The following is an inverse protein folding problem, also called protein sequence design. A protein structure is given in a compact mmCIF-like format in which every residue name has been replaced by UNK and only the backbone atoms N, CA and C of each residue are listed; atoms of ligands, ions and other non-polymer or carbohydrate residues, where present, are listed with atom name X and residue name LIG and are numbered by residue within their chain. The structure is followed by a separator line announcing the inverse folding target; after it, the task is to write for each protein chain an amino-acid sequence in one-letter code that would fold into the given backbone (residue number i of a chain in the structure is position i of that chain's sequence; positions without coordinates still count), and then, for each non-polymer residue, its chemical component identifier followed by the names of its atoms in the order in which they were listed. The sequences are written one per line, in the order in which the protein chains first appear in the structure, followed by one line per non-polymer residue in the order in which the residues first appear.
data_IF_621962125100
#
_entry.id   IF_621962125100
#
_cell.length_a   1.000
_cell.length_b   1.000
_cell.length_c   1.000
_cell.angle_alpha   90.00
_cell.angle_beta   90.00
_cell.angle_gamma   90.00
#
_symmetry.space_group_name_H-M   'P 1'
#
loop_
_entity.id
_entity.type
_entity.pdbx_description
1 polymer ?
#
# COMPACT_ATOMS: atom_id res chain seq x y z
N UNK A 1 8.96 11.62 -13.47
CA UNK A 1 9.90 12.50 -13.78
C UNK A 1 10.44 13.72 -14.60
N UNK A 2 9.88 14.52 -14.61
CA UNK A 2 10.64 15.64 -15.99
C UNK A 2 11.84 15.47 -16.42
N UNK A 3 12.27 15.20 -17.41
CA UNK A 3 13.29 15.17 -18.42
C UNK A 3 13.56 15.93 -19.38
N UNK A 4 13.18 16.87 -19.64
CA UNK A 4 12.63 18.32 -20.29
C UNK A 4 11.71 18.80 -20.27
N UNK A 5 11.68 19.62 -21.38
CA UNK A 5 10.49 20.86 -21.78
C UNK A 5 9.00 19.96 -21.88
N UNK A 6 8.93 18.78 -22.97
CA UNK A 6 7.74 17.74 -23.15
C UNK A 6 8.34 16.13 -22.98
N UNK A 7 9.35 16.05 -22.19
CA UNK A 7 9.35 14.49 -21.78
C UNK A 7 9.49 14.31 -20.62
N UNK A 8 8.81 13.41 -19.92
CA UNK A 8 8.60 12.35 -18.94
C UNK A 8 9.63 11.24 -18.98
N UNK A 9 9.85 11.12 -17.87
CA UNK A 9 10.18 9.18 -17.62
C UNK A 9 9.26 8.85 -16.72
N UNK A 10 8.77 7.74 -17.04
CA UNK A 10 7.38 6.65 -16.33
C UNK A 10 8.02 5.54 -16.02
N UNK A 11 7.84 5.23 -14.83
CA UNK A 11 8.21 4.07 -13.92
C UNK A 11 7.03 3.21 -13.96
N UNK A 12 6.94 1.89 -14.79
CA UNK A 12 6.28 0.58 -14.52
C UNK A 12 6.06 -0.11 -13.81
N UNK A 13 5.73 -0.78 -12.96
CA UNK A 13 5.66 -1.72 -12.36
C UNK A 13 5.64 -2.87 -13.12
N UNK A 14 5.94 -4.25 -13.38
CA UNK A 14 6.42 -5.46 -14.74
C UNK A 14 4.76 -5.95 -13.92
N UNK A 15 4.41 -6.41 -14.66
CA UNK A 15 2.89 -7.25 -14.90
C UNK A 15 1.99 -6.70 -14.37
N UNK A 16 1.95 -5.18 -14.15
CA UNK A 16 0.34 -4.23 -13.75
C UNK A 16 0.50 -3.80 -15.40
N UNK A 17 -1.05 -3.07 -15.39
CA UNK A 17 -2.04 -3.02 -16.23
C UNK A 17 -1.61 -2.06 -17.62
N UNK A 18 -0.80 -0.83 -17.12
CA UNK A 18 0.26 0.18 -17.78
C UNK A 18 1.32 -0.75 -18.69
N UNK A 19 2.30 -1.46 -17.75
CA UNK A 19 3.16 -1.74 -17.95
C UNK A 19 2.73 -2.82 -19.36
N UNK A 20 1.80 -4.00 -19.17
CA UNK A 20 1.44 -4.91 -20.34
C UNK A 20 0.38 -4.02 -21.15
N UNK A 21 -0.13 -3.21 -21.04
CA UNK A 21 -0.56 -2.35 -22.25
C UNK A 21 0.47 -1.22 -23.10
N UNK A 22 1.66 -1.28 -22.27
CA UNK A 22 2.92 -0.67 -23.55
C UNK A 22 3.60 -1.23 -24.03
N UNK A 23 3.73 -2.88 -23.56
CA UNK A 23 4.54 -3.81 -23.77
C UNK A 23 3.43 -4.51 -25.35
N UNK A 24 2.20 -4.48 -25.06
CA UNK A 24 0.99 -4.65 -26.06
C UNK A 24 1.45 -3.74 -27.45
N UNK A 25 1.01 -2.52 -26.90
CA UNK A 25 1.20 -1.55 -28.27
C UNK A 25 3.17 -1.85 -28.91
N UNK A 26 3.97 -1.81 -28.60
CA UNK A 26 5.49 -2.11 -28.26
C UNK A 26 5.57 -3.35 -29.43
N UNK A 27 5.09 -4.36 -28.99
CA UNK A 27 5.18 -5.21 -29.79
C UNK A 27 4.46 -5.13 -31.03
N UNK A 28 3.45 -4.02 -31.21
CA UNK A 28 3.34 -3.72 -32.57
C UNK A 28 3.83 -2.30 -33.09
N UNK A 29 4.83 -2.30 -32.71
CA UNK A 29 5.47 -0.76 -33.36
C UNK A 29 4.91 -0.06 -33.26
N UNK A 30 4.30 0.68 -31.83
CA UNK A 30 3.42 1.58 -31.60
C UNK A 30 3.53 2.21 -30.53
N UNK A 31 3.83 3.81 -30.13
CA UNK A 31 3.84 4.38 -29.17
C UNK A 31 2.86 4.14 -28.25
N UNK A 32 2.27 4.19 -26.80
CA UNK A 32 0.84 3.84 -26.29
C UNK A 32 0.67 5.41 -25.93
N UNK A 33 -0.49 5.69 -26.70
CA UNK A 33 -1.37 6.99 -26.16
C UNK A 33 -1.68 7.22 -24.98
N UNK A 34 -1.51 7.80 -24.11
CA UNK A 34 -1.90 8.62 -22.47
C UNK A 34 -2.07 9.67 -22.17
N UNK A 35 -3.24 9.87 -21.38
CA UNK A 35 -3.76 11.11 -20.36
C UNK A 35 -3.19 11.56 -18.58
N UNK A 36 -2.70 12.31 -18.76
CA UNK A 36 -1.85 12.33 -17.05
C UNK A 36 -2.91 13.48 -16.80
N UNK A 37 -3.51 13.18 -15.64
CA UNK A 37 -4.34 13.95 -14.71
C UNK A 37 -3.78 14.04 -13.49
N UNK A 38 -3.51 15.76 -13.13
CA UNK A 38 -3.18 16.25 -11.68
C UNK A 38 -4.61 17.39 -11.36
N UNK A 39 -4.50 16.43 -10.02
CA UNK A 39 -5.72 17.93 -9.47
C UNK A 39 -6.97 17.11 -9.48
N UNK A 40 -7.00 15.61 -9.33
CA UNK A 40 -8.65 15.30 -9.10
C UNK A 40 -9.33 15.16 -7.70
N UNK A 41 -10.54 14.90 -8.08
CA UNK A 41 -11.23 14.22 -6.06
C UNK A 41 -10.13 13.14 -5.78
N UNK A 42 -10.33 13.06 -4.69
CA UNK A 42 -9.48 12.48 -3.77
C UNK A 42 -9.58 10.59 -3.86
N UNK A 43 -11.26 10.98 -3.97
CA UNK A 43 -11.43 9.12 -4.66
C UNK A 43 -11.51 8.78 -5.98
N UNK A 44 -11.24 9.29 -6.79
CA UNK A 44 -9.82 9.34 -7.90
C UNK A 44 -8.61 8.27 -7.30
N UNK A 45 -7.72 9.62 -6.67
CA UNK A 45 -6.46 8.79 -6.40
C UNK A 45 -6.87 8.15 -5.64
N UNK A 46 -7.21 7.88 -4.49
CA UNK A 46 -7.39 6.48 -3.87
C UNK A 46 -7.67 5.32 -4.90
N UNK A 47 -8.79 5.07 -5.94
CA UNK A 47 -9.10 4.50 -6.30
C UNK A 47 -7.77 4.13 -7.52
N UNK A 48 -7.05 5.03 -7.79
CA UNK A 48 -6.10 4.60 -8.72
C UNK A 48 -5.33 3.66 -8.24
N UNK A 49 -4.73 3.93 -6.48
CA UNK A 49 -3.98 2.79 -6.20
C UNK A 49 -4.89 1.55 -5.93
N UNK A 50 -5.77 0.93 -6.31
CA UNK A 50 -6.24 -0.07 -6.10
C UNK A 50 -6.06 -0.99 -7.26
N UNK A 51 -5.86 -2.32 -7.18
CA UNK A 51 -5.99 -3.19 -8.90
C UNK A 51 -7.19 -3.78 -8.67
N UNK A 52 -7.73 -3.46 -9.74
CA UNK A 52 -8.36 -3.78 -10.37
C UNK A 52 -8.58 -5.13 -10.98
N UNK A 53 -9.09 -6.15 -11.22
CA UNK A 53 -8.72 -7.44 -12.47
C UNK A 53 -8.79 -6.87 -14.07
N UNK A 54 -7.86 -7.83 -14.75
CA UNK A 54 -7.71 -7.41 -15.79
C UNK A 54 -8.58 -6.90 -16.60
N UNK A 55 -8.67 -5.87 -18.09
CA UNK A 55 -9.46 -5.71 -18.19
C UNK A 55 -10.67 -5.07 -17.74
N UNK A 56 -10.71 -4.51 -16.01
CA UNK A 56 -11.71 -3.71 -14.93
C UNK A 56 -11.21 -2.38 -14.90
N UNK A 57 -11.95 -1.45 -14.95
CA UNK A 57 -11.36 -0.18 -15.09
C UNK A 57 -11.49 0.27 -13.37
N UNK A 58 -9.95 0.81 -12.42
CA UNK A 58 -10.18 1.44 -11.43
C UNK A 58 -11.48 2.78 -11.18
N UNK A 59 -11.49 3.32 -12.40
CA UNK A 59 -12.69 4.01 -12.43
C UNK A 59 -13.96 3.71 -12.14
N UNK A 60 -14.17 2.51 -11.67
CA UNK A 60 -15.44 1.46 -11.55
C UNK A 60 -15.41 1.74 -9.88
N UNK A 61 -14.31 1.50 -9.42
CA UNK A 61 -14.10 1.91 -8.08
C UNK A 61 -14.10 3.09 -7.54
N UNK A 62 -13.64 4.11 -8.27
CA UNK A 62 -13.95 5.66 -8.13
C UNK A 62 -15.51 6.14 -8.60
N UNK A 63 -16.09 5.51 -8.88
CA UNK A 63 -17.15 5.88 -9.04
C UNK A 63 -18.32 5.31 -8.15
N UNK A 64 -17.86 4.14 -7.66
CA UNK A 64 -18.59 3.60 -6.19
C UNK A 64 -18.47 4.80 -5.33
N UNK A 65 -17.03 5.19 -5.17
CA UNK A 65 -16.84 5.98 -3.87
C UNK A 65 -17.19 7.53 -4.17
N UNK A 66 -17.66 7.58 -5.48
CA UNK A 66 -18.64 9.03 -5.84
C UNK A 66 -19.56 9.27 -5.92
N UNK A 67 -20.36 7.85 -5.06
CA UNK A 67 -21.84 7.64 -5.45
C UNK A 67 -22.51 7.77 -6.77
N UNK A 68 -22.23 6.85 -7.79
CA UNK A 68 -22.21 6.99 -9.12
C UNK A 68 -22.20 8.06 -9.78
N UNK A 69 -21.08 9.23 -9.22
CA UNK A 69 -21.34 10.73 -9.85
C UNK A 69 -20.02 11.13 -10.39
N UNK A 70 -18.66 9.95 -10.83
CA UNK A 70 -18.27 10.02 -11.61
C UNK A 70 -17.99 10.73 -13.42
N UNK A 71 -17.98 11.86 -13.48
CA UNK A 71 -18.25 12.35 -15.07
C UNK A 71 -16.78 12.30 -15.73
N UNK A 72 -16.83 11.92 -17.02
CA UNK A 72 -15.28 11.74 -17.63
C UNK A 72 -15.88 12.61 -18.75
N UNK A 73 -14.69 12.84 -19.46
CA UNK A 73 -14.75 13.63 -20.26
C UNK A 73 -13.40 12.99 -21.77
N UNK A 74 -13.90 13.16 -22.70
CA UNK A 74 -12.96 12.68 -23.94
C UNK A 74 -11.53 13.72 -24.05
N UNK A 75 -10.66 12.95 -24.11
CA UNK A 75 -9.36 14.08 -24.34
C UNK A 75 -9.46 14.52 -25.74
N UNK A 76 -9.21 15.56 -26.36
CA UNK A 76 -9.09 16.06 -27.72
C UNK A 76 -8.38 15.65 -28.67
N UNK A 77 -7.30 14.90 -28.35
CA UNK A 77 -6.05 14.30 -29.26
C UNK A 77 -6.29 12.56 -29.13
N UNK A 78 -6.15 12.31 -28.04
CA UNK A 78 -5.59 10.82 -27.60
C UNK A 78 -7.12 10.19 -27.81
N UNK A 79 -8.29 10.78 -27.50
CA UNK A 79 -9.49 10.33 -27.23
C UNK A 79 -9.66 9.31 -26.06
N UNK A 80 -9.06 9.69 -24.97
CA UNK A 80 -8.98 8.67 -23.86
C UNK A 80 -9.90 9.76 -22.68
N UNK A 81 -10.54 8.41 -21.90
CA UNK A 81 -11.99 9.06 -21.12
C UNK A 81 -10.95 9.44 -20.30
N UNK A 82 -10.82 10.80 -19.27
CA UNK A 82 -10.04 11.34 -18.22
C UNK A 82 -11.63 12.22 -17.10
N UNK A 83 -11.21 12.56 -15.79
CA UNK A 83 -12.11 13.14 -15.06
C UNK A 83 -12.44 13.91 -15.32
N UNK A 84 -13.54 14.69 -15.89
CA UNK A 84 -14.11 15.98 -16.24
C UNK A 84 -13.78 17.17 -15.32
N UNK A 85 -13.64 16.62 -13.72
CA UNK A 85 -13.00 17.42 -13.35
C UNK A 85 -11.54 17.92 -13.33
N UNK A 86 -10.88 17.14 -13.82
CA UNK A 86 -9.42 17.27 -13.32
C UNK A 86 -8.79 18.88 -13.67
N UNK A 87 -8.20 19.08 -12.84
CA UNK A 87 -7.08 20.54 -13.10
C UNK A 87 -6.45 20.79 -14.04
N UNK A 88 -5.53 19.71 -13.89
CA UNK A 88 -4.76 20.18 -15.09
C UNK A 88 -4.35 17.57 -16.07
N UNK A 89 -4.59 18.21 -17.54
CA UNK A 89 -4.55 17.07 -18.28
C UNK A 89 -3.56 17.16 -19.02
N UNK A 90 -2.80 16.06 -19.19
CA UNK A 90 -1.48 16.27 -20.31
C UNK A 90 -2.21 15.01 -21.02
N UNK A 91 -1.84 15.03 -22.43
CA UNK A 91 -2.21 14.23 -23.79
C UNK A 91 -0.64 13.86 -24.23
N UNK A 92 -0.32 12.77 -24.28
CA UNK A 92 0.86 12.40 -25.02
C UNK A 92 1.20 10.75 -25.29
N UNK A 93 2.32 10.21 -25.43
CA UNK A 93 2.18 8.71 -25.94
C UNK A 93 3.80 8.64 -24.92
N UNK A 94 3.89 6.96 -24.56
CA UNK A 94 4.89 6.55 -24.37
C UNK A 94 5.69 5.86 -25.35
N UNK A 95 6.68 6.56 -25.63
CA UNK A 95 7.77 6.26 -27.04
C UNK A 95 7.90 4.66 -26.74
N UNK A 96 7.84 3.72 -27.78
CA UNK A 96 8.19 2.18 -27.63
C UNK A 96 9.92 2.17 -27.55
N UNK A 97 10.73 2.91 -27.58
CA UNK A 97 12.12 2.72 -28.34
C UNK A 97 12.40 3.89 -27.44
N UNK A 98 12.18 4.63 -26.70
CA UNK A 98 13.04 5.62 -25.86
C UNK A 98 12.92 5.38 -24.07
N UNK A 99 14.11 5.64 -23.90
CA UNK A 99 14.09 5.42 -22.56
C UNK A 99 15.37 6.24 -21.80
N UNK A 100 15.31 6.21 -20.40
CA UNK A 100 15.99 7.25 -19.63
C UNK A 100 16.23 6.79 -17.88
N UNK A 101 17.16 6.75 -18.12
CA UNK A 101 17.92 6.29 -16.55
C UNK A 101 17.25 6.81 -15.88
N UNK A 102 16.51 6.84 -14.56
CA UNK A 102 15.46 7.39 -13.57
C UNK A 102 16.13 6.62 -12.42
N UNK A 103 16.85 7.89 -11.69
CA UNK A 103 16.57 8.08 -9.96
C UNK A 103 15.64 7.81 -8.77
N UNK A 104 15.19 7.08 -8.25
CA UNK A 104 13.44 8.00 -8.14
C UNK A 104 13.93 7.53 -6.07
N UNK A 105 13.17 8.44 -5.59
CA UNK A 105 13.09 8.15 -4.02
C UNK A 105 11.26 6.97 -3.95
N UNK A 106 11.99 5.94 -3.23
CA UNK A 106 10.69 5.66 -3.15
C UNK A 106 9.91 5.13 -2.10
N UNK A 107 8.81 4.60 -1.31
CA UNK A 107 7.75 4.73 -0.53
C UNK A 107 8.20 4.43 1.14
N UNK A 108 9.79 4.03 1.03
CA UNK A 108 10.69 3.64 1.70
C UNK A 108 11.14 5.07 2.16
N UNK A 109 11.04 5.92 1.89
CA UNK A 109 12.19 7.21 1.46
C UNK A 109 13.56 6.97 1.45
N UNK A 110 14.04 5.79 0.83
CA UNK A 110 15.48 5.32 0.14
C UNK A 110 15.66 5.33 -0.98
N UNK A 111 16.52 5.63 -1.69
CA UNK A 111 16.86 5.82 -3.45
C UNK A 111 16.82 4.38 -3.93
N UNK A 112 16.07 4.17 -5.24
CA UNK A 112 16.15 3.19 -5.89
C UNK A 112 17.18 2.81 -6.32
N UNK A 113 17.25 1.93 -7.06
CA UNK A 113 18.55 1.51 -8.18
C UNK A 113 18.28 2.49 -9.51
N UNK A 114 18.90 2.89 -10.09
CA UNK A 114 18.98 3.33 -11.26
C UNK A 114 18.24 2.43 -12.15
N UNK A 115 17.12 3.04 -12.74
CA UNK A 115 16.23 2.16 -14.00
C UNK A 115 16.60 2.47 -15.19
N UNK A 116 16.08 1.49 -16.32
CA UNK A 116 15.76 2.33 -17.57
C UNK A 116 14.33 2.68 -17.89
N UNK A 117 13.74 3.69 -17.74
CA UNK A 117 12.40 3.80 -17.60
C UNK A 117 11.95 4.42 -18.92
N UNK A 118 10.69 4.03 -19.48
CA UNK A 118 10.04 4.49 -20.67
C UNK A 118 10.04 6.28 -20.78
N UNK A 119 9.95 6.36 -21.88
CA UNK A 119 9.53 8.61 -22.21
C UNK A 119 8.41 8.45 -22.48
N UNK A 120 7.60 9.47 -22.01
CA UNK A 120 6.60 10.19 -22.12
C UNK A 120 6.72 11.33 -23.09
N UNK A 121 6.28 11.55 -24.34
CA UNK A 121 6.33 12.70 -24.89
C UNK A 121 4.78 13.30 -25.02
N UNK A 122 4.78 14.50 -24.38
CA UNK A 122 3.67 15.65 -23.94
C UNK A 122 3.60 15.70 -25.31
N UNK A 123 2.32 15.92 -25.89
CA UNK A 123 1.73 16.90 -27.09
C UNK A 123 0.82 17.68 -26.97
N UNK A 124 -0.05 17.56 -25.88
CA UNK A 124 -0.31 18.90 -25.40
C UNK A 124 -1.17 19.08 -23.61
N UNK A 125 -1.31 19.89 -23.29
CA UNK A 125 -1.54 20.53 -21.82
C UNK A 125 -3.29 21.56 -21.90
N UNK A 126 -3.92 20.75 -21.05
CA UNK A 126 -5.27 21.57 -20.54
C UNK A 126 -4.72 21.57 -19.44
N UNK A 127 -5.72 23.40 -19.12
CA UNK A 127 -5.92 23.56 -17.47
C UNK A 127 -7.07 23.97 -17.38
N UNK A 128 -7.41 24.02 -15.94
CA UNK A 128 -8.65 25.26 -15.46
C UNK A 128 -8.28 26.99 -15.62
N UNK A 129 -9.33 27.86 -15.43
CA UNK A 129 -8.33 28.86 -15.27
C UNK A 129 -7.92 28.78 -13.97
N UNK A 130 -7.37 29.01 -12.78
CA UNK A 130 -6.83 28.91 -12.40
C UNK A 130 -6.88 27.53 -11.25
N UNK A 131 -5.98 26.69 -12.18
CA UNK A 131 -5.91 25.10 -12.12
C UNK A 131 -4.83 25.01 -10.86
N UNK A 132 -5.67 24.00 -10.05
CA UNK A 132 -4.82 23.93 -8.37
C UNK A 132 -3.63 22.64 -8.88
N UNK A 133 -2.38 22.66 -8.58
CA UNK A 133 -1.48 21.50 -8.82
C UNK A 133 -1.32 21.15 -7.79
N UNK A 134 -1.77 19.51 -7.72
CA UNK A 134 -1.58 18.59 -6.90
C UNK A 134 -0.50 17.55 -6.65
N UNK A 135 0.34 17.68 -6.06
CA UNK A 135 1.54 16.54 -6.16
C UNK A 135 1.36 15.51 -5.01
N UNK A 136 2.23 14.27 -5.02
CA UNK A 136 2.09 13.38 -4.04
C UNK A 136 3.48 13.11 -3.77
N UNK A 137 4.20 13.78 -2.74
CA UNK A 137 5.80 13.42 -2.29
C UNK A 137 6.04 12.24 -2.18
N UNK A 138 6.73 11.33 -2.94
CA UNK A 138 7.51 9.99 -2.68
C UNK A 138 7.91 10.03 -1.46
N UNK A 139 7.26 8.71 -0.99
CA UNK A 139 8.00 8.16 0.59
C UNK A 139 7.07 9.16 1.92
N UNK A 140 6.41 10.26 1.49
CA UNK A 140 5.88 10.64 2.69
C UNK A 140 4.27 10.04 2.88
N UNK A 141 3.96 10.45 3.78
CA UNK A 141 2.80 9.70 4.28
C UNK A 141 2.02 9.89 3.62
N UNK A 142 1.15 10.60 2.81
CA UNK A 142 -0.21 10.06 1.91
C UNK A 142 0.39 9.32 0.75
N UNK A 143 1.90 9.01 0.26
CA UNK A 143 2.26 8.29 -0.66
C UNK A 143 1.97 6.66 -0.13
N UNK A 144 2.91 6.98 0.74
CA UNK A 144 2.80 5.47 1.92
C UNK A 144 1.48 4.77 2.02
N UNK A 145 0.23 5.71 2.32
CA UNK A 145 -1.10 5.12 2.51
C UNK A 145 -1.49 5.25 1.29
N UNK A 146 -1.37 5.81 0.41
CA UNK A 146 -2.62 5.07 -1.12
C UNK A 146 -1.52 4.03 -1.24
N UNK A 147 -0.01 3.22 -1.30
CA UNK A 147 0.26 2.36 -1.16
C UNK A 147 -0.28 1.31 0.01
N UNK A 148 -0.32 1.48 0.68
CA UNK A 148 -0.80 0.62 1.38
C UNK A 148 -2.33 -0.06 2.17
N UNK A 149 -2.80 1.39 1.86
CA UNK A 149 -4.72 0.97 2.32
C UNK A 149 -5.25 -0.34 0.97
N UNK A 150 -4.85 -0.08 -0.36
CA UNK A 150 -5.68 -0.94 -0.95
C UNK A 150 -4.93 -2.89 -0.16
N UNK A 151 -3.65 -3.11 0.29
CA UNK A 151 -2.80 -4.04 0.39
C UNK A 151 -3.54 -4.41 1.84
N UNK A 152 -3.87 -3.59 2.85
CA UNK A 152 -4.31 -3.43 4.24
C UNK A 152 -5.85 -3.90 3.90
N UNK A 153 -6.58 -3.18 3.05
CA UNK A 153 -8.28 -3.58 2.81
C UNK A 153 -7.93 -5.46 2.51
N UNK A 154 -7.29 -5.71 1.28
CA UNK A 154 -6.50 -7.13 0.91
C UNK A 154 -6.26 -7.99 2.10
N UNK A 155 -5.47 -7.93 2.92
CA UNK A 155 -5.23 -8.31 3.77
C UNK A 155 -6.33 -8.94 4.79
N UNK A 156 -7.34 -7.70 5.12
CA UNK A 156 -8.35 -8.15 6.42
C UNK A 156 -9.42 -8.47 5.03
N UNK A 157 -9.44 -8.32 4.35
CA UNK A 157 -10.70 -9.56 3.51
C UNK A 157 -10.16 -10.96 3.45
N UNK A 158 -8.95 -10.99 3.17
CA UNK A 158 -8.53 -12.73 3.33
C UNK A 158 -8.52 -13.45 4.53
N UNK A 159 -7.76 -12.92 5.73
CA UNK A 159 -7.44 -12.96 6.76
C UNK A 159 -9.07 -13.22 7.77
N UNK A 160 -10.14 -12.47 7.38
CA UNK A 160 -11.56 -12.24 7.73
C UNK A 160 -12.04 -13.75 7.38
N UNK A 161 -11.58 -13.59 6.42
CA UNK A 161 -12.56 -15.34 5.55
C UNK A 161 -12.02 -16.71 5.99
N UNK A 162 -10.41 -16.51 6.16
CA UNK A 162 -10.03 -17.82 6.72
C UNK A 162 -9.70 -18.10 7.98
N UNK A 163 -9.72 -16.81 8.88
CA UNK A 163 -9.69 -16.75 10.55
C UNK A 163 -11.18 -15.91 11.18
N UNK A 164 -11.99 -16.53 11.63
CA UNK A 164 -12.95 -15.52 11.97
C UNK A 164 -12.99 -14.67 13.81
N UNK A 165 -11.84 -15.24 14.02
CA UNK A 165 -11.29 -14.59 15.16
C UNK A 165 -10.57 -13.12 14.82
N UNK A 166 -10.00 -12.85 13.51
CA UNK A 166 -9.34 -11.63 12.88
C UNK A 166 -10.21 -10.44 12.96
N UNK A 167 -9.85 -9.54 13.98
CA UNK A 167 -10.80 -8.45 13.59
C UNK A 167 -10.21 -6.84 12.88
N UNK A 168 -9.34 -7.17 12.69
CA UNK A 168 -8.17 -5.97 12.28
C UNK A 168 -6.76 -6.70 12.00
N UNK A 169 -6.61 -5.53 10.26
CA UNK A 169 -5.01 -6.24 9.94
C UNK A 169 -4.92 -4.23 9.59
N UNK A 170 -3.79 -4.09 10.42
CA UNK A 170 -2.95 -2.83 9.75
C UNK A 170 -1.85 -2.91 9.79
N UNK A 171 -1.64 -2.09 8.40
CA UNK A 171 -0.16 -1.77 8.17
C UNK A 171 0.54 -1.08 8.68
N UNK A 172 1.30 -0.65 9.31
CA UNK A 172 2.04 0.24 10.60
C UNK A 172 2.65 1.16 9.66
N UNK A 173 2.43 2.51 10.19
CA UNK A 173 3.33 3.76 9.75
C UNK A 173 5.01 3.78 9.52
N UNK A 174 5.09 2.91 11.33
CA UNK A 174 6.71 2.41 10.84
C UNK A 174 7.36 1.77 10.11
N UNK A 175 6.61 0.44 9.93
CA UNK A 175 6.60 -0.39 8.20
C UNK A 175 6.93 0.36 7.33
N UNK A 176 6.28 1.43 7.37
CA UNK A 176 6.06 2.36 6.01
C UNK A 176 4.65 1.63 4.97
N UNK A 177 4.27 1.46 5.90
CA UNK A 177 2.29 1.01 5.62
C UNK A 177 2.76 -0.08 4.40
N UNK A 178 3.75 -1.02 4.51
CA UNK A 178 4.16 -1.71 3.82
C UNK A 178 5.08 -3.21 4.47
N UNK A 179 5.92 -2.79 5.43
CA UNK A 179 7.00 -3.91 5.79
C UNK A 179 6.51 -4.81 6.57
N UNK A 180 5.58 -3.76 7.47
CA UNK A 180 4.96 -4.84 8.80
C UNK A 180 3.96 -4.56 8.99
N UNK A 181 2.66 -5.47 9.31
CA UNK A 181 1.65 -5.76 9.45
C UNK A 181 0.92 -5.97 11.25
N UNK A 182 0.21 -5.81 11.66
CA UNK A 182 -0.31 -5.83 12.87
C UNK A 182 -1.75 -6.56 12.72
N UNK A 183 -1.67 -7.77 13.25
CA UNK A 183 -2.79 -8.60 13.15
C UNK A 183 -3.67 -8.71 14.12
N UNK A 184 -4.82 -8.32 14.49
CA UNK A 184 -5.58 -8.52 16.20
C UNK A 184 -6.56 -9.45 16.10
N UNK A 185 -6.92 -9.70 16.78
CA UNK A 185 -7.80 -11.10 17.08
C UNK A 185 -8.29 -11.30 18.01
N UNK A 186 -9.29 -12.15 18.10
CA UNK A 186 -10.14 -12.75 19.26
C UNK A 186 -10.04 -14.10 19.61
N UNK A 187 -8.83 -13.84 20.18
CA UNK A 187 -7.90 -15.84 20.51
C UNK A 187 -8.57 -16.54 21.22
N UNK A 188 -8.73 -17.76 20.98
CA UNK A 188 -9.49 -18.57 21.83
C UNK A 188 -8.57 -19.79 21.71
N UNK A 189 -8.64 -20.73 22.58
CA UNK A 189 -8.25 -21.82 22.88
C UNK A 189 -7.55 -22.88 21.94
N UNK A 190 -8.20 -22.50 20.67
CA UNK A 190 -8.09 -23.77 19.39
C UNK A 190 -7.24 -22.94 18.17
N UNK A 191 -6.72 -21.62 18.65
CA UNK A 191 -6.44 -20.66 17.46
C UNK A 191 -4.91 -20.88 17.19
N UNK A 192 -4.64 -21.14 16.02
CA UNK A 192 -3.01 -21.29 15.58
C UNK A 192 -2.80 -19.92 15.46
N UNK A 193 -2.29 -19.24 15.99
CA UNK A 193 -1.68 -17.86 15.74
C UNK A 193 0.06 -18.06 14.59
N UNK A 194 0.34 -18.94 14.73
CA UNK A 194 1.74 -19.17 13.80
C UNK A 194 0.96 -19.55 12.54
N UNK A 195 -0.02 -20.16 12.58
CA UNK A 195 -0.51 -20.02 10.98
C UNK A 195 -1.24 -19.36 10.58
N UNK A 196 -1.72 -17.94 10.96
CA UNK A 196 -2.40 -16.41 10.89
C UNK A 196 -0.84 -15.68 10.27
N UNK A 197 0.13 -16.08 11.00
CA UNK A 197 1.31 -15.32 10.62
C UNK A 197 1.78 -15.99 9.37
N UNK A 198 2.19 -17.04 9.23
CA UNK A 198 1.87 -17.75 7.62
C UNK A 198 1.52 -17.59 6.48
N UNK A 199 0.03 -17.53 6.94
CA UNK A 199 -1.11 -16.63 5.88
C UNK A 199 -0.91 -15.50 5.39
N UNK A 200 -0.35 -13.85 6.73
CA UNK A 200 -0.13 -13.21 6.41
C UNK A 200 0.84 -12.66 5.68
N UNK A 201 2.44 -13.70 6.02
CA UNK A 201 3.06 -13.61 4.67
C UNK A 201 2.95 -14.13 3.20
N UNK A 202 2.07 -15.12 3.40
CA UNK A 202 1.42 -15.63 1.84
C UNK A 202 0.47 -14.34 1.56
N UNK A 203 -0.47 -13.69 2.06
CA UNK A 203 -1.23 -12.85 1.58
C UNK A 203 -0.30 -11.84 0.73
N UNK A 204 0.28 -11.33 1.32
CA UNK A 204 1.34 -10.03 1.10
C UNK A 204 2.74 -10.03 0.97
N UNK A 205 3.59 -10.90 0.14
CA UNK A 205 4.81 -11.11 0.05
C UNK A 205 6.05 -10.07 0.33
N UNK A 206 5.73 -8.74 0.11
CA UNK A 206 6.62 -7.98 0.71
C UNK A 206 6.66 -7.72 2.59
N UNK A 207 5.79 -8.10 3.08
CA UNK A 207 5.91 -8.12 4.23
C UNK A 207 7.28 -8.99 5.16
N UNK A 208 7.78 -8.26 5.68
CA UNK A 208 9.07 -8.55 6.36
C UNK A 208 8.91 -8.90 8.23
N UNK A 209 7.96 -8.11 8.52
CA UNK A 209 7.51 -8.65 10.01
C UNK A 209 5.94 -8.52 10.02
N UNK A 210 5.65 -9.02 11.13
CA UNK A 210 3.87 -9.76 10.83
C UNK A 210 4.00 -9.81 12.92
N UNK A 211 3.08 -9.00 13.37
CA UNK A 211 3.17 -8.76 14.85
C UNK A 211 1.50 -9.30 15.24
N UNK A 212 0.90 -10.20 15.87
CA UNK A 212 -0.31 -10.49 16.56
C UNK A 212 -0.58 -10.49 17.81
N UNK A 213 -1.60 -9.70 17.93
CA UNK A 213 -2.02 -9.04 19.17
C UNK A 213 -3.35 -9.32 19.43
N UNK A 214 -3.68 -9.47 20.76
CA UNK A 214 -5.54 -9.76 21.29
C UNK A 214 -6.16 -8.73 20.92
N UNK A 215 -7.44 -8.65 21.24
CA UNK A 215 -8.80 -7.70 21.01
C UNK A 215 -8.47 -6.07 21.74
N UNK A 216 -7.60 -6.49 22.92
CA UNK A 216 -7.58 -5.46 23.89
C UNK A 216 -6.19 -4.42 23.58
N UNK A 217 -5.91 -4.93 22.75
CA UNK A 217 -4.32 -4.02 21.88
C UNK A 217 -4.80 -3.30 21.11
N UNK A 218 -4.64 -2.18 21.19
CA UNK A 218 -4.95 -1.30 19.64
C UNK A 218 -4.14 -1.47 18.35
N UNK A 219 -4.31 -2.03 17.47
CA UNK A 219 -3.14 -2.34 16.23
C UNK A 219 -2.71 -1.29 15.46
N UNK A 220 -3.41 0.00 15.64
CA UNK A 220 -2.98 1.60 14.99
C UNK A 220 -1.90 1.84 16.02
N UNK A 221 -2.29 1.76 17.48
CA UNK A 221 -1.04 2.30 18.20
C UNK A 221 0.33 1.55 18.33
N UNK A 222 1.16 2.53 17.88
CA UNK A 222 2.44 1.25 17.74
C UNK A 222 2.99 1.55 19.61
N UNK A 223 2.94 2.45 20.52
CA UNK A 223 2.84 1.84 21.83
C UNK A 223 2.56 0.74 22.59
N UNK A 224 0.94 0.41 22.29
CA UNK A 224 0.02 -0.24 22.46
C UNK A 224 0.59 -1.51 22.26
N UNK A 225 1.52 -1.81 20.45
CA UNK A 225 1.85 -2.96 20.13
C UNK A 225 3.00 -3.35 20.93
N UNK A 226 4.15 -1.94 20.89
CA UNK A 226 4.94 -2.44 21.69
C UNK A 226 5.12 -2.89 22.91
N UNK A 227 4.29 -2.49 24.01
CA UNK A 227 3.67 -2.61 25.29
C UNK A 227 3.08 -4.68 25.10
N UNK A 228 2.26 -4.93 24.35
CA UNK A 228 2.13 -6.08 23.99
C UNK A 228 3.33 -6.94 24.01
N UNK A 229 3.89 -6.74 22.66
CA UNK A 229 5.65 -7.48 22.14
C UNK A 229 6.54 -7.34 24.02
N UNK A 230 6.36 -6.29 24.74
CA UNK A 230 7.38 -6.15 25.60
C UNK A 230 6.65 -7.27 26.95
N UNK A 231 5.27 -7.49 26.91
CA UNK A 231 4.93 -7.96 28.36
C UNK A 231 3.76 -9.51 27.98
N UNK A 232 4.08 -9.91 26.26
CA UNK A 232 2.89 -11.01 26.00
C UNK A 232 4.21 -12.17 25.82
N UNK A 233 5.05 -11.83 24.44
CA UNK A 233 5.96 -12.15 23.57
C UNK A 233 7.06 -13.25 24.62
N UNK A 234 7.56 -14.19 24.34
CA UNK A 234 8.32 -14.78 24.94
C UNK A 234 9.61 -15.24 23.36
N UNK A 235 11.01 -15.36 23.14
CA UNK A 235 11.45 -15.34 21.92
C UNK A 235 11.69 -16.49 21.90
N UNK A 236 11.48 -17.69 22.53
CA UNK A 236 12.22 -19.06 22.58
C UNK A 236 10.78 -19.60 22.01
N UNK A 237 9.93 -19.13 22.06
CA UNK A 237 8.28 -19.81 21.66
C UNK A 237 7.30 -19.22 21.19
N UNK A 238 7.85 -17.86 20.64
CA UNK A 238 6.24 -16.94 20.17
C UNK A 238 7.08 -16.36 18.95
N UNK A 239 8.42 -16.75 18.49
CA UNK A 239 9.14 -16.29 17.85
C UNK A 239 9.07 -17.16 16.12
N UNK A 240 8.10 -16.46 15.22
CA UNK A 240 8.57 -17.36 13.90
C UNK A 240 9.37 -16.49 13.26
N UNK A 241 10.56 -17.22 12.92
CA UNK A 241 11.67 -16.64 11.27
C UNK A 241 11.24 -17.67 10.07
N UNK A 242 11.36 -17.01 8.90
CA UNK A 242 11.09 -17.63 7.47
C UNK A 242 12.17 -17.11 7.03
N UNK A 243 13.46 -18.47 6.79
CA UNK A 243 14.64 -18.01 6.19
C UNK A 243 14.62 -18.05 4.70
N UNK A 244 15.17 -17.24 3.80
CA UNK A 244 15.51 -17.46 2.23
C UNK A 244 14.36 -17.46 1.69
N UNK A 245 13.38 -16.30 2.21
CA UNK A 245 12.31 -15.90 1.24
C UNK A 245 12.42 -15.00 0.53
N UNK A 246 11.41 -14.79 -0.45
CA UNK A 246 11.11 -13.59 -1.48
C UNK A 246 10.12 -12.77 -0.81
N UNK A 247 11.76 -11.43 -0.52
CA UNK A 247 11.24 -10.32 0.18
C UNK A 247 10.87 -8.87 -0.86
N UNK A 248 10.67 -8.21 -0.13
CA UNK A 248 10.38 -6.95 -1.08
C UNK A 248 11.63 -6.27 -1.95
N UNK A 249 11.36 -5.61 -3.08
CA UNK A 249 12.51 -4.97 -3.81
C UNK A 249 12.94 -3.60 -3.22
N UNK A 250 11.84 -3.20 -2.54
CA UNK A 250 11.73 -2.13 -1.54
C UNK A 250 12.46 -1.91 0.16
N UNK A 251 12.82 -3.52 0.10
CA UNK A 251 13.50 -3.64 1.24
C UNK A 251 14.78 -3.32 1.03
N UNK A 252 15.86 -2.39 1.79
CA UNK A 252 17.60 -2.27 1.56
C UNK A 252 18.02 -3.36 2.21
N UNK A 253 17.40 -4.17 3.21
CA UNK A 253 17.95 -5.10 3.79
C UNK A 253 18.10 -6.37 3.34
N UNK A 254 17.37 -6.85 2.01
CA UNK A 254 17.12 -7.79 1.04
C UNK A 254 18.45 -7.80 0.54
N UNK A 255 18.78 -8.97 -0.14
CA UNK A 255 19.59 -9.49 -1.51
C UNK A 255 19.02 -8.47 -2.31
N UNK A 256 19.44 -7.50 -3.09
CA UNK A 256 18.73 -6.83 -4.37
C UNK A 256 19.19 -7.78 -5.19
N UNK A 257 20.13 -8.43 -5.38
CA UNK A 257 19.88 -9.28 -6.49
C UNK A 257 18.94 -10.56 -6.65
N UNK A 258 18.96 -11.43 -5.27
CA UNK A 258 18.10 -12.34 -5.64
C UNK A 258 16.56 -12.10 -5.19
N UNK A 259 16.23 -10.63 -4.55
CA UNK A 259 15.36 -10.70 -3.78
C UNK A 259 14.83 -11.94 -3.00
N UNK A 260 15.68 -11.67 -2.00
CA UNK A 260 16.25 -13.15 -0.81
C UNK A 260 16.11 -12.25 0.58
N UNK A 261 15.10 -12.49 1.78
CA UNK A 261 15.26 -11.97 3.35
C UNK A 261 15.13 -13.26 3.90
N UNK A 262 15.32 -12.90 4.87
CA UNK A 262 14.34 -13.55 5.90
C UNK A 262 13.14 -12.57 7.08
N UNK A 263 11.90 -12.93 6.98
CA UNK A 263 10.87 -12.70 7.84
C UNK A 263 10.81 -13.30 9.49
N UNK A 264 10.04 -12.57 10.20
CA UNK A 264 9.91 -12.64 11.34
C UNK A 264 8.59 -12.23 11.64
N UNK A 265 7.98 -12.87 12.27
CA UNK A 265 6.45 -13.17 13.20
C UNK A 265 6.61 -13.30 14.60
N UNK A 266 5.94 -12.83 15.23
CA UNK A 266 5.92 -12.19 16.87
C UNK A 266 4.16 -12.69 16.58
N UNK A 267 4.07 -14.07 17.80
CA UNK A 267 2.74 -13.77 18.92
C UNK A 267 3.06 -13.48 19.96
N UNK A 268 2.05 -11.85 19.98
CA UNK A 268 2.16 -11.01 21.08
C UNK A 268 0.59 -11.36 21.74
N UNK A 269 0.26 -12.27 21.79
CA UNK A 269 -0.83 -12.38 22.58
C UNK A 269 -0.45 -13.06 23.97
N UNK A 270 -2.02 -12.90 24.61
CA UNK A 270 -2.01 -13.74 26.07
C UNK A 270 -1.37 -15.01 25.75
N UNK A 271 -0.54 -15.45 26.82
CA UNK A 271 0.25 -17.32 26.56
C UNK A 271 -1.27 -17.74 27.22
N UNK A 272 -1.81 -19.18 26.29
CA UNK A 272 -2.67 -19.77 26.81
C UNK A 272 -2.61 -20.16 28.28
N UNK A 273 -1.18 -20.46 28.69
CA UNK A 273 -0.72 -21.16 29.97
C UNK A 273 -0.17 -19.94 31.13
N UNK A 274 -1.04 -18.86 30.77
CA UNK A 274 -1.30 -17.64 31.87
C UNK A 274 -2.31 -17.56 32.61
N UNK A 275 -2.46 -17.25 33.13
CA UNK A 275 -3.67 -16.46 33.79
C UNK A 275 -4.44 -15.28 33.45
N UNK A 276 -5.70 -14.64 32.56
CA UNK A 276 -5.37 -13.67 31.72
C UNK A 276 -5.54 -12.40 32.94
N UNK A 277 -5.85 -12.22 33.70
CA UNK A 277 -6.26 -11.63 35.20
C UNK A 277 -4.53 -10.56 35.59
N UNK A 278 -3.32 -11.35 35.19
CA UNK A 278 -2.27 -10.77 34.89
C UNK A 278 -1.45 -9.84 34.01
N UNK A 279 -2.53 -9.97 32.74
CA UNK A 279 -2.33 -8.94 31.59
C UNK A 279 -3.25 -7.44 31.62
N UNK A 280 -4.00 -7.81 32.27
CA UNK A 280 -5.31 -6.96 32.60
C UNK A 280 -4.66 -5.66 33.22
N UNK A 281 -5.00 -4.43 32.13
CA UNK A 281 -4.59 -3.26 32.57
C UNK A 281 -5.18 -2.45 33.60
N UNK A 282 -4.40 -1.83 34.66
CA UNK A 282 -5.30 -1.28 35.59
C UNK A 282 -5.90 -0.28 35.09
N UNK A 283 -7.26 -0.54 35.45
CA UNK A 283 -8.10 1.30 35.54
C UNK A 283 -7.88 2.36 36.91
N UNK A 284 -7.79 3.03 35.92
CA UNK A 284 -8.16 4.15 36.66
C UNK A 284 -9.63 4.27 37.43
N UNK A 285 -9.72 4.76 38.85
CA UNK A 285 -10.87 5.03 39.32
C UNK A 285 -11.72 6.06 38.66
N UNK A 286 -12.59 6.01 38.15
CA UNK A 286 -13.13 7.28 37.60
C UNK A 286 -13.17 8.02 38.78
N UNK A 287 -12.72 9.47 38.53
CA UNK A 287 -12.84 10.39 39.36
C UNK A 287 -14.51 10.93 39.59
N UNK A 288 -15.28 10.68 40.62
CA UNK A 288 -16.51 11.58 40.74
C UNK A 288 -16.51 13.14 40.78
N UNK A 289 -16.62 13.56 39.62
CA UNK A 289 -16.95 14.82 39.61
C UNK A 289 -17.40 15.90 40.99
N UNK A 290 -18.31 15.19 40.94
CA UNK A 290 -19.17 15.55 42.41
C UNK A 290 -18.39 15.75 43.53
N UNK A 291 -16.94 15.11 43.72
CA UNK A 291 -16.65 15.24 44.78
C UNK A 291 -15.37 16.21 44.80
N UNK A 292 -15.06 16.79 43.42
CA UNK A 292 -14.68 18.13 43.47
C UNK A 292 -15.48 19.31 43.11
N UNK A 293 -16.46 19.55 44.12
CA UNK A 293 -17.07 20.89 44.27
C UNK A 293 -16.65 21.13 45.45
#
# INVERSE_FOLDING_TARGET
MPIGKKFFSIRMVEGRDLHKSFMYAKNHGEDLPVAITVGVHPAITIASAFQAEWGKSEATIANSLLNNKLALTKCPISKIAVPSTSEIVMEGKILQDKTHSEWMVEMLRTYDMPRKAPVIEIEKIHYRNNAIFHDILSGYGEARLLMGMPIESKLNGILKKKFKQTKQVVLTSGGSNWLHAVVQISKTKTTNVKKIIYETFGAHRSLKMVTVVDDDIDPTDASSVEYAMATRFQADKDLVIIKNVRGSSLDPSSDQKKLRTAKMGIDATIPGSKRPEGFRLGKLAKINKNLLK
#
